data_IF_766436124894
#
_entry.id   IF_766436124894
#
_cell.length_a   1.000
_cell.length_b   1.000
_cell.length_c   1.000
_cell.angle_alpha   90.00
_cell.angle_beta   90.00
_cell.angle_gamma   90.00
#
_symmetry.space_group_name_H-M   'P 1'
#
loop_
_entity.id
_entity.type
_entity.pdbx_description
1 polymer ?
#
# COMPACT_ATOMS: atom_id res chain seq x y z
N UNK A 1 -4.17 2.13 20.03
CA UNK A 1 -2.74 2.56 20.32
C UNK A 1 -1.71 1.67 19.52
N UNK A 2 -1.03 1.83 18.63
CA UNK A 2 -0.03 1.52 17.42
C UNK A 2 1.04 0.90 18.06
N UNK A 3 1.21 -0.81 18.06
CA UNK A 3 1.94 -1.89 18.57
C UNK A 3 3.42 -1.30 17.44
N UNK A 4 4.29 -1.05 18.21
CA UNK A 4 5.55 -0.64 17.22
C UNK A 4 6.21 -1.60 15.94
N UNK A 5 5.74 -2.77 16.47
CA UNK A 5 5.98 -3.66 15.30
C UNK A 5 4.98 -3.65 13.73
N UNK A 6 3.85 -3.14 13.83
CA UNK A 6 3.04 -3.05 12.60
C UNK A 6 3.65 -2.13 11.84
N UNK A 7 4.31 -1.09 12.24
CA UNK A 7 4.57 0.41 11.51
C UNK A 7 5.66 -0.03 10.69
N UNK A 8 6.63 -0.37 11.76
CA UNK A 8 8.08 -0.86 10.77
C UNK A 8 7.89 -2.24 10.18
N UNK A 9 7.03 -3.00 10.30
CA UNK A 9 6.22 -3.83 8.92
C UNK A 9 5.79 -3.04 7.69
N UNK A 10 4.75 -1.47 8.10
CA UNK A 10 4.40 -1.13 6.94
C UNK A 10 5.77 -0.54 6.38
N UNK A 11 6.53 0.18 7.20
CA UNK A 11 8.03 0.83 6.68
C UNK A 11 8.93 -0.36 6.04
N UNK A 12 8.83 -0.91 6.14
CA UNK A 12 9.75 -2.17 5.35
C UNK A 12 9.38 -2.72 4.41
N UNK A 13 8.24 -3.22 4.64
CA UNK A 13 7.04 -3.45 2.99
C UNK A 13 7.07 -2.46 2.05
N UNK A 14 6.73 -1.27 2.62
CA UNK A 14 7.15 -0.01 1.46
C UNK A 14 8.15 0.35 1.24
N UNK A 15 8.88 0.66 1.93
CA UNK A 15 10.40 1.13 1.89
C UNK A 15 11.23 0.44 0.70
N UNK A 16 11.41 -0.38 1.03
CA UNK A 16 12.17 -1.89 0.18
C UNK A 16 11.07 -1.93 -1.31
N UNK A 17 9.90 -2.07 -1.37
CA UNK A 17 9.43 -1.59 -2.89
C UNK A 17 9.68 -0.45 -3.32
N UNK A 18 9.96 1.04 -2.91
CA UNK A 18 10.28 2.13 -3.37
C UNK A 18 11.32 1.99 -3.75
N UNK A 19 12.10 1.68 -2.98
CA UNK A 19 13.68 1.52 -3.39
C UNK A 19 14.47 0.67 -4.88
N UNK A 20 13.40 -0.46 -4.67
CA UNK A 20 13.21 -0.67 -6.79
C UNK A 20 12.49 -0.12 -7.57
N UNK A 21 11.47 0.45 -7.50
CA UNK A 21 11.12 1.16 -8.24
C UNK A 21 11.67 2.71 -8.47
N UNK A 22 12.23 2.84 -7.46
CA UNK A 22 13.18 4.18 -7.36
C UNK A 22 14.24 3.58 -8.59
N UNK A 23 14.83 2.85 -8.76
CA UNK A 23 15.82 2.09 -9.50
C UNK A 23 15.86 2.09 -11.05
N UNK A 24 14.19 1.16 -11.17
CA UNK A 24 12.94 1.06 -12.40
C UNK A 24 12.95 2.44 -13.23
N UNK A 25 12.13 3.46 -12.05
CA UNK A 25 12.48 4.82 -12.93
C UNK A 25 13.51 5.23 -13.19
N UNK A 26 14.48 5.26 -12.47
CA UNK A 26 15.80 5.93 -13.03
C UNK A 26 16.39 5.37 -14.19
N UNK A 27 16.31 4.08 -14.07
CA UNK A 27 16.95 3.48 -15.58
C UNK A 27 16.01 3.15 -16.71
N UNK A 28 14.20 4.22 -16.46
CA UNK A 28 13.41 4.57 -17.62
C UNK A 28 12.42 3.11 -18.23
N UNK A 29 12.70 2.60 -16.77
CA UNK A 29 11.69 0.98 -17.12
C UNK A 29 11.01 0.94 -16.77
N UNK A 30 10.27 2.28 -15.87
CA UNK A 30 9.08 2.33 -14.80
C UNK A 30 8.83 4.20 -15.18
N UNK A 31 7.61 4.12 -15.67
CA UNK A 31 7.19 5.81 -16.00
C UNK A 31 6.74 5.93 -14.52
N UNK A 32 7.04 7.39 -14.30
CA UNK A 32 6.11 8.17 -13.05
C UNK A 32 4.54 8.35 -12.94
N UNK A 33 3.95 7.71 -13.87
CA UNK A 33 2.93 7.79 -13.73
C UNK A 33 2.45 6.03 -13.49
N UNK A 34 3.28 5.27 -13.59
CA UNK A 34 3.50 3.89 -12.85
C UNK A 34 3.92 3.81 -11.69
N UNK A 35 4.70 4.60 -11.33
CA UNK A 35 5.71 4.13 -9.95
C UNK A 35 4.25 5.24 -9.02
N UNK A 36 3.83 6.07 -9.56
CA UNK A 36 2.43 6.91 -8.46
C UNK A 36 1.44 6.44 -8.39
N UNK A 37 0.57 5.28 -8.86
CA UNK A 37 -0.37 3.79 -8.88
C UNK A 37 0.17 3.28 -7.96
N UNK A 38 1.96 2.53 -8.17
CA UNK A 38 2.49 2.01 -7.27
C UNK A 38 2.21 1.93 -6.10
N UNK A 39 2.74 2.98 -5.72
CA UNK A 39 3.01 4.15 -4.47
C UNK A 39 1.65 4.08 -3.53
N UNK A 40 0.50 4.25 -4.43
CA UNK A 40 -0.54 4.60 -3.91
C UNK A 40 -1.52 3.18 -3.76
N UNK A 41 -1.28 1.90 -4.11
CA UNK A 41 -1.22 1.04 -4.04
C UNK A 41 -0.68 0.41 -2.72
N UNK A 42 0.38 0.22 -2.81
CA UNK A 42 1.33 0.23 -1.19
C UNK A 42 0.84 0.61 0.19
N UNK A 43 0.92 1.82 -0.34
CA UNK A 43 -0.17 2.70 1.18
C UNK A 43 -1.35 2.20 1.33
N UNK A 44 -2.41 2.24 0.41
CA UNK A 44 -3.41 1.37 0.64
C UNK A 44 -3.77 -0.02 1.08
N UNK A 45 -3.10 -0.71 0.59
CA UNK A 45 -2.01 -2.45 0.96
C UNK A 45 -1.98 -2.04 2.02
N UNK A 46 -1.23 -1.65 2.75
CA UNK A 46 -0.34 -1.70 4.24
C UNK A 46 -1.71 -1.01 5.30
N UNK A 47 -2.27 0.01 4.61
CA UNK A 47 -3.38 0.53 5.52
C UNK A 47 -4.51 -0.39 5.66
N UNK A 48 -4.97 -1.04 4.60
CA UNK A 48 -6.05 -2.14 4.70
C UNK A 48 -5.54 -3.68 5.54
N UNK A 49 -4.12 -3.77 5.46
CA UNK A 49 -3.86 -4.79 6.51
C UNK A 49 -3.96 -4.51 7.84
N UNK A 50 -3.20 -3.36 7.85
CA UNK A 50 -3.59 -2.52 9.74
C UNK A 50 -4.74 -2.69 10.37
N UNK A 51 -5.68 -2.16 9.56
CA UNK A 51 -7.34 -2.42 9.51
C UNK A 51 -7.93 -3.28 9.55
N UNK A 52 -7.37 -4.29 8.86
CA UNK A 52 -7.79 -5.65 8.98
C UNK A 52 -7.49 -6.93 9.92
N UNK A 53 -6.10 -6.40 10.36
CA UNK A 53 -5.42 -7.36 11.62
C UNK A 53 -6.39 -6.93 12.95
N UNK A 54 -6.34 -5.04 12.67
CA UNK A 54 -7.11 -5.19 14.28
C UNK A 54 -8.75 -5.84 14.32
N UNK A 55 -9.46 -5.22 13.13
CA UNK A 55 -10.71 -5.62 13.09
C UNK A 55 -10.81 -7.51 13.17
N UNK A 56 -10.06 -7.57 12.64
CA UNK A 56 -9.92 -9.62 12.81
C UNK A 56 -9.86 -9.80 13.96
N UNK A 57 -8.94 -9.22 14.82
CA UNK A 57 -8.57 -9.70 16.58
C UNK A 57 -9.81 -9.34 17.15
N UNK A 58 -10.31 -8.15 17.02
CA UNK A 58 -11.25 -7.68 17.80
C UNK A 58 -12.70 -8.84 17.33
N UNK A 59 -13.05 -9.16 16.42
CA UNK A 59 -14.45 -10.14 15.58
C UNK A 59 -13.56 -11.61 16.34
N UNK A 60 -12.27 -11.93 16.14
CA UNK A 60 -11.89 -12.98 16.86
C UNK A 60 -12.34 -13.58 18.01
N UNK A 61 -11.55 -12.38 18.89
CA UNK A 61 -11.58 -12.23 20.25
C UNK A 61 -13.14 -12.36 20.88
N UNK A 62 -14.29 -12.02 20.37
CA UNK A 62 -15.61 -12.19 21.09
C UNK A 62 -16.00 -13.62 20.37
N UNK A 63 -15.71 -14.17 19.25
CA UNK A 63 -15.83 -15.88 18.86
C UNK A 63 -14.85 -16.77 20.10
N UNK A 64 -13.90 -16.72 19.99
CA UNK A 64 -12.87 -17.12 20.89
C UNK A 64 -11.76 -16.84 21.64
N UNK A 65 -11.65 -16.06 22.95
CA UNK A 65 -10.65 -15.48 23.13
C UNK A 65 -9.65 -16.27 23.45
N UNK A 66 -8.17 -15.36 22.61
CA UNK A 66 -7.02 -16.13 22.24
C UNK A 66 -6.98 -16.57 21.00
N UNK A 67 -7.65 -17.64 21.02
CA UNK A 67 -7.36 -18.89 19.74
C UNK A 67 -7.61 -17.44 18.42
N UNK A 68 -9.19 -17.40 18.73
CA UNK A 68 -9.94 -16.42 17.77
C UNK A 68 -9.10 -14.83 17.47
N UNK A 69 -8.85 -14.52 18.68
CA UNK A 69 -8.09 -13.02 18.38
C UNK A 69 -6.75 -12.87 17.08
N UNK A 70 -6.21 -14.49 17.26
CA UNK A 70 -4.84 -15.17 16.35
C UNK A 70 -5.31 -15.31 14.99
N UNK A 71 -6.74 -16.14 14.92
CA UNK A 71 -6.99 -16.42 13.66
C UNK A 71 -7.77 -15.41 12.92
N UNK A 72 -8.77 -14.53 13.89
CA UNK A 72 -9.43 -13.53 13.34
C UNK A 72 -8.36 -12.45 12.61
N UNK A 73 -7.30 -11.96 13.52
CA UNK A 73 -6.37 -11.13 13.35
C UNK A 73 -5.81 -11.80 11.62
N UNK A 74 -5.19 -12.79 11.76
CA UNK A 74 -4.47 -13.04 10.19
C UNK A 74 -5.45 -13.10 9.11
N UNK A 75 -6.98 -13.55 9.09
CA UNK A 75 -7.82 -13.51 8.54
C UNK A 75 -8.00 -12.51 7.97
N UNK A 76 -7.92 -11.57 8.66
CA UNK A 76 -8.63 -10.11 8.47
C UNK A 76 -7.18 -9.28 7.38
N UNK A 77 -6.14 -9.33 7.91
CA UNK A 77 -5.13 -8.97 7.74
C UNK A 77 -4.81 -9.28 5.88
N UNK A 78 -5.15 -10.63 5.48
CA UNK A 78 -5.07 -11.18 4.22
C UNK A 78 -6.11 -10.60 3.53
N UNK A 79 -7.71 -10.19 4.12
CA UNK A 79 -8.59 -9.56 3.68
C UNK A 79 -8.10 -8.29 3.52
N UNK A 80 -7.74 -7.65 4.46
CA UNK A 80 -7.11 -6.36 4.30
C UNK A 80 -6.59 -5.95 3.62
N UNK A 81 -5.12 -6.81 3.30
CA UNK A 81 -4.23 -6.67 2.10
C UNK A 81 -4.67 -6.49 0.67
N UNK A 82 -5.52 -7.66 0.35
CA UNK A 82 -6.51 -7.53 -0.57
C UNK A 82 -7.21 -6.39 -1.13
N UNK A 83 -8.54 -5.93 -0.09
CA UNK A 83 -8.91 -4.83 -0.18
C UNK A 83 -8.21 -3.46 -0.34
N UNK A 84 -7.23 -3.12 0.16
CA UNK A 84 -6.82 -2.29 0.17
C UNK A 84 -5.93 -2.01 -1.24
N UNK A 85 -5.34 -3.03 -1.67
CA UNK A 85 -4.52 -3.11 -3.34
C UNK A 85 -5.59 -2.82 -4.15
N UNK A 86 -6.89 -3.42 -3.99
CA UNK A 86 -7.67 -3.48 -5.23
C UNK A 86 -8.37 -1.88 -4.89
N UNK A 87 -8.23 -1.41 -3.75
CA UNK A 87 -8.83 0.29 -3.74
C UNK A 87 -7.51 1.43 -4.21
N UNK A 88 -6.24 0.44 -3.77
CA UNK A 88 -5.06 1.37 -4.27
C UNK A 88 -4.94 1.50 -5.57
N UNK A 89 -4.98 0.48 -6.22
CA UNK A 89 -4.65 -0.15 -7.72
C UNK A 89 -6.05 0.94 -8.50
N UNK A 90 -7.24 1.31 -7.54
CA UNK A 90 -8.09 2.39 -8.78
C UNK A 90 -7.73 3.62 -8.19
N UNK A 91 -7.74 3.53 -7.26
CA UNK A 91 -7.17 5.27 -6.64
C UNK A 91 -5.68 5.71 -7.62
N UNK A 92 -4.89 4.50 -7.77
CA UNK A 92 -3.81 4.91 -8.73
C UNK A 92 -3.89 5.16 -10.19
N UNK A 93 -4.76 4.23 -10.61
CA UNK A 93 -5.30 4.90 -11.88
C UNK A 93 -5.70 6.01 -12.21
N UNK A 94 -6.80 6.68 -10.82
CA UNK A 94 -7.65 7.58 -11.35
C UNK A 94 -6.54 8.89 -11.36
N UNK A 95 -5.73 8.41 -10.52
CA UNK A 95 -4.67 9.77 -10.17
C UNK A 95 -3.91 9.62 -11.04
N UNK A 96 -3.26 8.86 -11.79
CA UNK A 96 -2.74 8.48 -13.06
C UNK A 96 -3.14 9.09 -14.45
N UNK A 97 -4.49 9.31 -13.91
CA UNK A 97 -5.23 9.77 -15.51
C UNK A 97 -5.93 11.11 -15.29
N UNK A 98 -5.15 11.39 -14.09
CA UNK A 98 -5.94 13.00 -14.27
C UNK A 98 -4.84 13.72 -14.66
N UNK A 99 -5.51 15.07 -15.40
CA UNK A 99 -4.82 15.66 -16.52
C UNK A 99 -3.64 17.08 -15.27
N UNK A 100 -4.17 17.34 -14.39
CA UNK A 100 -3.13 18.23 -13.41
C UNK A 100 -1.62 17.21 -13.21
N UNK A 101 -1.95 16.00 -12.63
CA UNK A 101 -0.73 15.43 -12.33
C UNK A 101 -0.01 15.15 -13.77
N UNK A 102 -0.52 15.26 -15.28
CA UNK A 102 0.48 14.30 -16.24
C UNK A 102 0.91 15.96 -16.34
N UNK A 103 0.31 17.57 -15.88
CA UNK A 103 1.04 18.69 -16.21
C UNK A 103 2.11 18.77 -15.53
N UNK A 104 2.07 18.33 -14.18
CA UNK A 104 3.56 18.26 -13.75
C UNK A 104 4.56 17.26 -13.51
N UNK A 105 4.00 15.91 -14.01
CA UNK A 105 4.94 14.86 -14.62
C UNK A 105 5.88 14.98 -15.57
N UNK A 106 5.15 15.63 -17.01
CA UNK A 106 5.83 15.67 -17.83
C UNK A 106 7.23 16.58 -17.86
N UNK A 107 6.99 17.77 -17.19
CA UNK A 107 8.16 19.00 -17.50
C UNK A 107 9.34 18.47 -16.52
N UNK A 108 9.30 17.79 -15.66
CA UNK A 108 9.97 17.11 -14.62
C UNK A 108 10.85 15.90 -15.51
N UNK A 109 9.98 15.16 -16.25
CA UNK A 109 10.68 14.17 -17.57
C UNK A 109 11.63 14.14 -18.49
N UNK A 110 11.23 15.93 -18.92
CA UNK A 110 11.72 16.23 -19.61
C UNK A 110 13.17 16.82 -19.30
N UNK A 111 13.58 17.56 -17.93
CA UNK A 111 14.64 17.52 -17.19
C UNK A 111 15.29 16.53 -17.08
N UNK A 112 15.37 15.21 -16.95
CA UNK A 112 15.83 14.60 -16.20
C UNK A 112 16.43 13.40 -17.69
N UNK A 113 15.89 13.63 -19.04
CA UNK A 113 16.40 13.64 -20.05
C UNK A 113 18.03 14.58 -20.59
#
# INVERSE_FOLDING_TARGET
MFQGGSLWAGLLAGGMSQVQDTKSLQQGQLGKKEYTAHTVENVTGAVGVMAGVEYGAVLGSTVLPGVGTVVGAVLGGVLGDRVGRVVGNQAGNMISRNPLVQKVADPVEEAIK
#
